data_IF_134774844826
#
_entry.id   IF_134774844826
#
_cell.length_a   1.000
_cell.length_b   1.000
_cell.length_c   1.000
_cell.angle_alpha   90.00
_cell.angle_beta   90.00
_cell.angle_gamma   90.00
#
_symmetry.space_group_name_H-M   'P 1'
#
loop_
_entity.id
_entity.type
_entity.pdbx_description
1 polymer ?
#
# COMPACT_ATOMS: atom_id res chain seq x y z
N UNK A 1 14.01 50.81 -4.02
CA UNK A 1 14.15 49.78 -4.65
C UNK A 1 13.07 48.57 -3.99
N UNK A 2 12.53 48.04 -4.95
CA UNK A 2 11.62 47.16 -4.19
C UNK A 2 11.37 45.93 -5.06
N UNK A 3 12.06 45.14 -4.10
CA UNK A 3 12.52 43.88 -4.54
C UNK A 3 11.27 42.78 -4.42
N UNK A 4 10.46 42.63 -5.39
CA UNK A 4 9.61 42.15 -5.59
C UNK A 4 9.84 40.53 -5.38
N UNK A 5 9.34 39.70 -4.18
CA UNK A 5 10.09 38.38 -3.64
C UNK A 5 8.71 37.52 -4.67
N UNK A 6 9.74 36.67 -5.64
CA UNK A 6 9.06 35.56 -6.20
C UNK A 6 8.95 34.58 -5.71
N UNK A 7 7.56 34.13 -5.65
CA UNK A 7 7.77 33.17 -4.61
C UNK A 7 7.34 31.91 -5.90
N UNK A 8 7.61 30.50 -6.00
CA UNK A 8 7.71 30.01 -6.85
C UNK A 8 6.26 29.32 -6.65
N UNK A 9 5.31 29.42 -7.73
CA UNK A 9 3.78 28.65 -8.06
C UNK A 9 4.29 27.31 -8.17
N UNK A 10 4.12 26.24 -7.16
CA UNK A 10 4.20 25.19 -6.88
C UNK A 10 3.04 24.88 -8.20
N UNK A 11 2.60 24.85 -9.51
CA UNK A 11 2.56 23.93 -9.95
C UNK A 11 2.27 22.45 -10.46
N UNK A 12 1.79 22.06 -9.19
CA UNK A 12 1.42 20.69 -9.08
C UNK A 12 0.06 20.27 -9.92
N UNK A 13 0.12 19.96 -11.06
CA UNK A 13 -0.85 19.59 -11.89
C UNK A 13 -2.06 18.26 -11.20
N UNK A 14 -3.35 18.14 -11.65
CA UNK A 14 -4.13 17.02 -10.35
C UNK A 14 -3.01 15.38 -10.77
N UNK A 15 -2.25 15.05 -9.69
CA UNK A 15 -1.75 13.98 -9.56
C UNK A 15 -3.30 13.18 -8.99
N UNK A 16 -3.54 12.13 -10.20
CA UNK A 16 -4.66 11.08 -10.09
C UNK A 16 -4.23 10.29 -8.83
N UNK A 17 -4.58 10.79 -7.75
CA UNK A 17 -4.48 10.06 -6.29
C UNK A 17 -5.58 9.20 -6.20
N UNK A 18 -5.40 7.73 -6.70
CA UNK A 18 -5.71 6.21 -6.78
C UNK A 18 -6.10 5.49 -5.08
N UNK A 19 -6.97 5.79 -4.52
CA UNK A 19 -6.66 5.14 -3.11
C UNK A 19 -6.78 4.15 -3.01
N UNK A 20 -5.51 3.77 -2.19
CA UNK A 20 -4.68 2.05 -2.11
C UNK A 20 -5.92 1.39 -2.13
N UNK A 21 -7.43 1.49 -1.46
CA UNK A 21 -8.38 1.09 -0.90
C UNK A 21 -9.06 0.41 -2.01
N UNK A 22 -9.33 1.04 -3.48
CA UNK A 22 -10.16 1.23 -4.68
C UNK A 22 -8.73 0.27 -5.48
N UNK A 23 -7.59 0.43 -5.17
CA UNK A 23 -6.45 -0.43 -6.09
C UNK A 23 -6.16 -2.15 -5.83
N UNK A 24 -6.63 -2.19 -4.14
CA UNK A 24 -6.75 -3.40 -3.81
C UNK A 24 -8.44 -3.68 -3.94
N UNK A 25 -9.31 -3.35 -3.71
CA UNK A 25 -10.81 -3.91 -3.68
C UNK A 25 -10.91 -4.12 -5.18
N UNK A 26 -10.37 -3.57 -6.16
CA UNK A 26 -10.37 -4.31 -7.71
C UNK A 26 -9.22 -5.43 -7.65
N UNK A 27 -8.14 -5.16 -7.21
CA UNK A 27 -7.50 -6.67 -7.30
C UNK A 27 -8.34 -7.50 -6.39
N UNK A 28 -8.78 -7.55 -5.79
CA UNK A 28 -9.09 -8.40 -5.10
C UNK A 28 -10.81 -8.95 -5.89
N UNK A 29 -11.50 -8.54 -6.45
CA UNK A 29 -12.44 -8.83 -7.26
C UNK A 29 -11.71 -9.57 -8.51
N UNK A 30 -10.75 -8.90 -9.12
CA UNK A 30 -10.29 -10.28 -9.91
C UNK A 30 -9.61 -11.85 -9.53
N UNK A 31 -8.88 -11.03 -8.46
CA UNK A 31 -8.31 -12.20 -7.74
C UNK A 31 -9.60 -13.72 -8.05
N UNK A 32 -10.90 -12.94 -7.06
CA UNK A 32 -11.73 -13.48 -6.27
C UNK A 32 -12.54 -13.97 -7.83
N UNK A 33 -13.00 -13.10 -8.56
CA UNK A 33 -13.57 -13.70 -9.81
C UNK A 33 -13.20 -14.64 -10.89
N UNK A 34 -11.54 -14.33 -11.06
CA UNK A 34 -11.00 -14.85 -12.23
C UNK A 34 -11.26 -16.61 -11.82
N UNK A 35 -10.80 -17.37 -10.18
CA UNK A 35 -10.99 -18.59 -10.04
C UNK A 35 -12.61 -19.27 -9.90
N UNK A 36 -13.20 -18.57 -9.64
CA UNK A 36 -14.57 -18.86 -9.57
C UNK A 36 -15.42 -19.13 -11.32
N UNK A 37 -14.69 -18.04 -11.76
CA UNK A 37 -15.25 -18.08 -12.94
C UNK A 37 -14.16 -19.19 -14.24
N UNK A 38 -13.96 -19.40 -14.04
CA UNK A 38 -12.56 -20.78 -14.24
C UNK A 38 -13.46 -21.86 -13.91
N UNK A 39 -14.12 -22.26 -12.94
CA UNK A 39 -14.60 -23.19 -12.20
C UNK A 39 -15.89 -23.50 -12.96
N UNK A 40 -16.49 -22.14 -13.16
CA UNK A 40 -17.85 -22.61 -13.65
C UNK A 40 -17.86 -22.85 -14.96
N UNK A 41 -17.00 -22.33 -15.75
CA UNK A 41 -16.73 -22.94 -17.30
C UNK A 41 -16.17 -24.49 -16.99
N UNK A 42 -15.36 -24.62 -16.34
CA UNK A 42 -14.88 -26.06 -16.44
C UNK A 42 -15.98 -26.90 -16.24
N UNK A 43 -17.14 -26.50 -15.44
CA UNK A 43 -18.68 -27.26 -14.29
C UNK A 43 -19.53 -27.21 -15.77
N UNK A 44 -19.05 -26.38 -16.52
CA UNK A 44 -20.59 -26.15 -17.37
C UNK A 44 -20.53 -26.59 -18.70
N UNK A 45 -19.18 -26.86 -18.82
CA UNK A 45 -18.79 -27.28 -20.26
C UNK A 45 -18.86 -29.00 -21.22
N UNK A 46 -19.76 -29.05 -21.69
CA UNK A 46 -20.20 -30.62 -22.48
C UNK A 46 -18.84 -31.54 -22.53
N UNK A 47 -18.93 -32.14 -21.58
CA UNK A 47 -17.77 -33.37 -20.89
C UNK A 47 -17.35 -34.01 -21.84
N UNK A 48 -18.06 -34.55 -22.83
CA UNK A 48 -17.92 -35.77 -23.76
C UNK A 48 -16.77 -35.36 -24.65
N UNK A 49 -16.14 -34.90 -24.82
CA UNK A 49 -15.43 -34.02 -25.66
C UNK A 49 -14.10 -33.89 -25.17
N UNK A 50 -14.04 -33.37 -23.59
CA UNK A 50 -12.76 -33.42 -22.46
C UNK A 50 -12.21 -34.70 -21.71
N UNK A 51 -13.49 -35.46 -21.59
CA UNK A 51 -13.47 -36.68 -20.66
C UNK A 51 -13.15 -38.02 -21.28
N UNK A 52 -12.12 -37.90 -21.35
CA UNK A 52 -11.39 -39.33 -21.74
C UNK A 52 -10.33 -39.66 -20.55
N UNK A 53 -10.52 -39.88 -18.85
CA UNK A 53 -9.79 -40.73 -18.36
C UNK A 53 -8.61 -40.16 -17.46
N UNK A 54 -8.21 -38.64 -18.26
CA UNK A 54 -7.11 -38.16 -17.69
C UNK A 54 -7.23 -36.48 -17.66
N UNK A 55 -8.05 -35.90 -18.14
CA UNK A 55 -8.24 -34.62 -18.27
C UNK A 55 -8.92 -33.96 -17.08
N UNK A 56 -9.66 -34.20 -16.01
CA UNK A 56 -10.45 -33.65 -15.48
C UNK A 56 -9.61 -33.14 -13.90
N UNK A 57 -8.52 -34.25 -13.41
CA UNK A 57 -7.51 -33.98 -12.24
C UNK A 57 -6.63 -33.08 -12.07
N UNK A 58 -6.12 -33.22 -13.56
CA UNK A 58 -5.16 -32.15 -14.23
C UNK A 58 -5.67 -31.15 -14.38
N UNK A 59 -6.49 -30.72 -14.87
CA UNK A 59 -7.37 -29.36 -14.95
C UNK A 59 -7.30 -28.84 -14.04
N UNK A 60 -8.18 -29.72 -12.47
CA UNK A 60 -8.12 -28.69 -11.48
C UNK A 60 -6.92 -28.44 -10.49
N UNK A 61 -6.34 -29.07 -10.69
CA UNK A 61 -4.65 -29.34 -10.30
C UNK A 61 -4.11 -28.11 -11.18
N UNK A 62 -4.04 -28.01 -12.30
CA UNK A 62 -2.90 -26.58 -12.83
C UNK A 62 -3.92 -25.37 -12.51
N UNK A 63 -5.56 -25.07 -12.24
CA UNK A 63 -6.30 -24.22 -11.81
C UNK A 63 -6.39 -23.73 -10.09
N UNK A 64 -5.95 -24.60 -9.88
CA UNK A 64 -5.29 -24.61 -8.04
C UNK A 64 -4.33 -24.03 -7.83
N UNK A 65 -2.89 -24.45 -8.52
CA UNK A 65 -1.62 -24.35 -8.54
C UNK A 65 -1.70 -22.70 -8.90
N UNK A 66 -2.64 -21.99 -10.00
CA UNK A 66 -2.33 -21.10 -10.69
C UNK A 66 -3.25 -19.74 -9.43
N UNK A 67 -4.44 -20.32 -8.67
CA UNK A 67 -4.62 -19.98 -7.91
C UNK A 67 -4.44 -19.54 -6.79
N UNK A 68 -3.35 -20.56 -6.33
CA UNK A 68 -2.34 -19.94 -5.24
C UNK A 68 -1.22 -19.30 -5.40
N UNK A 69 -0.13 -19.21 -6.41
CA UNK A 69 0.41 -18.95 -7.15
C UNK A 69 -0.22 -16.83 -6.80
N UNK A 70 -1.60 -16.83 -7.62
CA UNK A 70 -2.07 -15.55 -7.97
C UNK A 70 -2.02 -15.30 -5.62
N UNK A 71 -2.27 -15.77 -5.30
CA UNK A 71 -2.57 -15.61 -3.72
C UNK A 71 -1.13 -15.19 -3.23
N UNK A 72 -0.23 -15.93 -2.95
CA UNK A 72 1.04 -15.75 -2.97
C UNK A 72 1.27 -14.34 -3.49
N UNK A 73 1.43 -13.99 -4.74
CA UNK A 73 2.19 -12.58 -5.14
C UNK A 73 0.84 -11.73 -4.44
N UNK A 74 -0.74 -11.64 -4.49
CA UNK A 74 -1.27 -10.88 -3.82
C UNK A 74 -0.67 -10.81 -2.25
N UNK A 75 -0.38 -11.55 -1.60
CA UNK A 75 -0.04 -11.21 0.06
C UNK A 75 1.22 -10.67 -0.03
N UNK A 76 1.83 -11.25 -0.76
CA UNK A 76 3.44 -10.08 -0.94
C UNK A 76 3.52 -8.87 -1.83
N UNK A 77 2.47 -8.68 -2.15
CA UNK A 77 1.82 -7.29 -2.92
C UNK A 77 1.71 -6.61 -1.44
N UNK A 78 0.33 -7.11 -0.68
CA UNK A 78 0.05 -6.19 0.72
C UNK A 78 0.82 -6.27 1.83
N UNK A 79 2.20 -6.79 1.66
CA UNK A 79 2.80 -6.56 2.81
C UNK A 79 3.67 -5.46 2.30
N UNK A 80 4.33 -5.09 1.35
CA UNK A 80 4.66 -4.07 0.92
C UNK A 80 4.12 -2.84 0.52
N UNK A 81 2.65 -2.77 -0.01
CA UNK A 81 2.17 -1.92 -0.14
C UNK A 81 1.67 -1.20 1.23
N UNK A 82 1.29 -1.90 2.32
CA UNK A 82 0.33 -2.01 3.53
C UNK A 82 1.27 -1.92 4.81
N UNK A 83 1.87 -3.14 4.91
CA UNK A 83 2.37 -3.81 6.30
C UNK A 83 3.54 -2.99 6.23
N UNK A 84 4.24 -3.02 5.49
CA UNK A 84 5.80 -2.19 5.43
C UNK A 84 5.85 -0.88 6.26
N UNK A 85 4.96 -0.01 5.27
CA UNK A 85 4.77 1.27 5.79
C UNK A 85 4.14 1.85 7.17
N UNK A 86 3.02 0.69 7.72
CA UNK A 86 2.95 0.55 8.81
C UNK A 86 3.33 0.48 9.85
N UNK A 87 4.43 -0.40 9.26
CA UNK A 87 5.45 -1.49 10.64
C UNK A 87 6.31 0.08 10.53
N UNK A 88 6.98 0.65 9.39
CA UNK A 88 7.82 1.81 9.66
C UNK A 88 7.22 2.99 10.57
N UNK A 89 6.10 3.51 10.13
CA UNK A 89 5.55 4.36 11.12
C UNK A 89 5.11 3.87 12.42
N UNK A 90 5.05 2.83 13.05
CA UNK A 90 4.91 2.18 14.41
C UNK A 90 6.19 2.23 14.73
N UNK A 91 7.40 2.01 14.35
CA UNK A 91 8.68 2.07 14.89
C UNK A 91 9.02 3.51 15.11
N UNK A 92 9.13 4.32 13.84
CA UNK A 92 9.11 5.94 14.55
C UNK A 92 8.03 6.50 15.41
N UNK A 93 7.35 6.04 15.63
CA UNK A 93 6.41 6.46 17.26
C UNK A 93 6.89 6.50 18.31
N UNK A 94 6.97 4.15 18.00
CA UNK A 94 7.78 4.25 19.24
C UNK A 94 9.39 4.79 19.65
N UNK A 95 9.97 5.05 18.81
CA UNK A 95 11.53 5.87 19.25
C UNK A 95 11.04 7.37 19.75
N UNK A 96 9.85 8.22 18.86
CA UNK A 96 9.51 9.49 19.58
C UNK A 96 9.22 9.28 20.79
N UNK A 97 8.26 8.72 21.12
CA UNK A 97 7.89 8.16 22.54
C UNK A 97 9.04 7.86 23.75
N UNK A 98 9.87 7.35 22.97
CA UNK A 98 11.07 7.55 24.26
C UNK A 98 12.57 8.30 24.33
N UNK A 99 11.48 9.38 23.35
CA UNK A 99 12.20 10.97 23.66
C UNK A 99 13.94 11.04 22.56
N UNK A 100 13.80 9.74 21.61
CA UNK A 100 14.42 9.98 20.66
C UNK A 100 13.56 10.45 19.31
N UNK A 101 13.79 11.89 19.31
CA UNK A 101 13.80 13.06 17.71
C UNK A 101 14.74 12.72 16.57
N UNK A 102 15.67 11.49 16.41
CA UNK A 102 16.73 11.91 15.79
C UNK A 102 16.12 11.28 14.51
N UNK A 103 14.98 10.08 14.54
CA UNK A 103 14.71 9.25 13.54
C UNK A 103 13.50 9.89 13.46
N UNK A 104 13.24 11.72 13.24
CA UNK A 104 11.92 12.04 12.77
C UNK A 104 11.64 12.42 11.52
N UNK A 105 11.73 11.40 10.60
CA UNK A 105 11.29 11.77 9.40
C UNK A 105 10.91 10.18 8.93
N UNK A 106 9.52 10.00 8.21
CA UNK A 106 9.20 9.20 7.73
C UNK A 106 9.07 9.50 6.43
N UNK A 107 9.60 8.90 5.55
CA UNK A 107 10.22 8.85 3.73
C UNK A 107 8.55 8.25 3.17
N UNK A 108 7.81 9.06 2.53
CA UNK A 108 6.91 9.31 2.08
C UNK A 108 6.69 8.02 0.33
N UNK A 109 7.02 7.14 0.76
CA UNK A 109 6.49 5.66 -0.32
C UNK A 109 5.72 5.85 -1.35
N UNK A 110 4.36 6.37 -1.10
CA UNK A 110 3.31 5.97 -1.88
C UNK A 110 2.21 7.58 -2.15
N UNK A 111 1.40 7.63 -3.27
CA UNK A 111 0.71 9.13 -3.27
C UNK A 111 -0.80 8.39 -3.14
N UNK A 112 -1.53 8.09 -2.14
CA UNK A 112 -2.51 7.25 -1.69
C UNK A 112 -2.84 7.77 -0.11
N UNK A 113 -3.46 7.07 0.40
CA UNK A 113 -4.24 7.21 1.61
C UNK A 113 -3.18 7.24 2.55
N UNK A 114 -1.89 6.03 2.47
CA UNK A 114 -0.96 5.55 3.59
C UNK A 114 0.35 6.37 3.48
N UNK A 115 0.73 7.36 2.05
CA UNK A 115 1.31 8.48 1.85
C UNK A 115 0.30 9.58 2.77
N UNK A 116 -0.43 9.69 2.31
CA UNK A 116 -1.18 11.29 3.61
C UNK A 116 -1.14 11.07 4.89
N UNK A 117 -1.43 9.41 5.03
CA UNK A 117 -1.32 9.87 6.73
C UNK A 117 0.70 9.64 7.07
N UNK A 118 1.88 9.39 6.28
CA UNK A 118 2.99 9.81 6.40
C UNK A 118 3.15 10.90 6.84
N UNK A 119 2.32 11.74 5.60
CA UNK A 119 2.92 13.58 5.89
C UNK A 119 2.25 13.71 7.03
N UNK A 120 1.06 13.02 6.90
CA UNK A 120 0.11 13.93 8.71
C UNK A 120 1.38 13.60 9.71
N UNK A 121 1.71 12.20 10.17
CA UNK A 121 2.44 12.18 10.89
C UNK A 121 4.09 12.76 10.80
N UNK A 122 4.08 13.23 9.89
CA UNK A 122 5.74 14.35 9.93
C UNK A 122 5.58 15.53 9.94
N UNK A 123 4.08 16.13 9.92
CA UNK A 123 3.87 17.29 10.32
C UNK A 123 3.92 17.20 11.75
N UNK A 124 3.35 16.02 12.68
CA UNK A 124 2.91 15.93 13.83
C UNK A 124 4.78 15.73 14.50
N UNK A 125 5.42 15.14 14.10
CA UNK A 125 7.02 14.83 14.57
C UNK A 125 7.70 16.17 14.10
N UNK A 126 7.26 16.82 13.03
CA UNK A 126 7.71 18.61 13.11
C UNK A 126 7.64 19.64 14.20
N UNK A 127 6.06 19.03 14.28
CA UNK A 127 5.59 20.02 16.21
C UNK A 127 6.54 19.78 17.05
N UNK A 128 6.33 18.77 17.11
CA UNK A 128 7.48 17.84 18.35
C UNK A 128 8.82 18.53 18.19
N UNK A 129 9.50 18.47 17.59
CA UNK A 129 11.07 19.00 17.13
C UNK A 129 10.61 20.41 17.71
N UNK A 130 10.12 21.23 17.10
CA UNK A 130 10.15 22.80 17.60
C UNK A 130 9.67 22.74 18.92
N UNK A 131 8.71 22.23 19.59
CA UNK A 131 8.27 22.37 21.22
C UNK A 131 9.86 21.72 22.09
N UNK A 132 10.52 20.66 21.46
CA UNK A 132 11.70 20.20 22.22
C UNK A 132 12.77 21.23 21.99
N UNK A 133 13.16 21.39 21.37
CA UNK A 133 14.02 22.86 20.61
C UNK A 133 13.80 24.23 21.34
N UNK A 134 12.38 24.82 21.83
CA UNK A 134 11.67 26.01 22.76
C UNK A 134 12.25 25.43 23.94
N UNK A 135 11.47 24.29 24.25
CA UNK A 135 12.12 24.01 25.79
C UNK A 135 13.72 24.06 25.87
N UNK A 136 14.30 23.89 25.35
CA UNK A 136 15.72 24.04 25.27
C UNK A 136 16.09 25.23 25.83
N UNK A 137 15.92 26.29 24.38
CA UNK A 137 16.16 27.59 24.56
C UNK A 137 15.62 28.26 26.12
N UNK A 138 15.13 28.14 26.34
CA UNK A 138 14.46 28.51 27.76
C UNK A 138 15.46 27.69 29.56
N UNK A 139 16.59 27.29 28.78
CA UNK A 139 17.14 26.88 30.14
C UNK A 139 18.48 27.22 29.90
N UNK A 140 19.31 27.91 28.97
CA UNK A 140 20.29 28.37 29.00
C UNK A 140 20.21 30.29 29.10
#
# INVERSE_FOLDING_TARGET
MSECIHVPMDVGGPVLQIPIFYKLMASMLFVAVIPVALLGIVSAGDTESIISTIGLHNSIFVLTLITLAIVVMWSFFLARSITSPIENLSRVADSVSRGDLRASHIDVMTNDEIGDLAKSFNRMLNSYQILDNLAREDTD
#
